data_IF_373402425243
#
_entry.id   IF_373402425243
#
_cell.length_a   1.000
_cell.length_b   1.000
_cell.length_c   1.000
_cell.angle_alpha   90.00
_cell.angle_beta   90.00
_cell.angle_gamma   90.00
#
_symmetry.space_group_name_H-M   'P 1'
#
loop_
_entity.id
_entity.type
_entity.pdbx_description
1 polymer ?
#
# COMPACT_ATOMS: atom_id res chain seq x y z
N UNK A 1 45.05 -21.13 -73.44
CA UNK A 1 44.89 -22.64 -73.19
C UNK A 1 44.95 -23.15 -71.30
N UNK A 2 44.32 -23.72 -70.78
CA UNK A 2 44.24 -24.80 -70.00
C UNK A 2 45.64 -24.55 -68.73
N UNK A 3 45.49 -24.54 -67.69
CA UNK A 3 44.65 -24.79 -66.58
C UNK A 3 44.90 -24.14 -65.26
N UNK A 4 43.80 -25.00 -63.94
CA UNK A 4 44.12 -24.13 -62.59
C UNK A 4 44.76 -25.15 -61.88
N UNK A 5 45.21 -25.13 -60.83
CA UNK A 5 44.92 -25.93 -59.54
C UNK A 5 46.26 -25.10 -58.62
N UNK A 6 46.42 -25.09 -57.09
CA UNK A 6 45.00 -25.65 -56.30
C UNK A 6 45.45 -25.13 -54.90
N UNK A 7 44.96 -24.99 -53.63
CA UNK A 7 44.58 -24.43 -52.36
C UNK A 7 45.55 -25.75 -51.30
N UNK A 8 46.20 -25.06 -50.51
CA UNK A 8 45.55 -25.58 -49.05
C UNK A 8 46.10 -24.76 -47.80
N UNK A 9 45.88 -24.23 -46.89
CA UNK A 9 46.05 -23.79 -45.71
C UNK A 9 46.70 -24.91 -44.82
N UNK A 10 47.72 -24.78 -43.45
CA UNK A 10 47.47 -24.06 -41.99
C UNK A 10 48.66 -23.99 -41.78
N UNK A 11 49.05 -23.74 -40.28
CA UNK A 11 48.68 -23.75 -38.51
C UNK A 11 49.00 -22.36 -38.30
N UNK A 12 48.29 -23.05 -37.26
CA UNK A 12 49.37 -22.03 -35.33
C UNK A 12 50.84 -22.25 -35.11
N UNK A 13 51.39 -21.51 -34.07
CA UNK A 13 50.94 -21.55 -32.77
C UNK A 13 51.75 -20.14 -32.07
N UNK A 14 52.17 -19.98 -30.79
CA UNK A 14 51.83 -19.20 -30.08
C UNK A 14 53.44 -18.68 -29.71
N UNK A 15 54.55 -17.91 -29.03
CA UNK A 15 54.72 -17.34 -27.91
C UNK A 15 55.35 -16.07 -27.81
N UNK A 16 55.48 -14.49 -27.16
CA UNK A 16 55.25 -14.29 -25.50
C UNK A 16 55.13 -13.16 -24.98
N UNK A 17 55.04 -13.62 -23.94
CA UNK A 17 54.73 -12.09 -22.74
C UNK A 17 55.76 -10.82 -22.79
N UNK A 18 55.96 -9.59 -22.77
CA UNK A 18 56.16 -8.39 -22.36
C UNK A 18 55.64 -7.86 -21.30
N UNK A 19 55.56 -7.84 -19.87
CA UNK A 19 54.68 -6.45 -18.93
C UNK A 19 55.92 -5.62 -18.89
N UNK A 20 55.27 -4.51 -18.58
CA UNK A 20 56.14 -3.20 -17.53
C UNK A 20 54.30 -2.22 -17.15
N UNK A 21 54.10 -1.94 -16.17
CA UNK A 21 53.53 -1.47 -15.52
C UNK A 21 53.99 -0.13 -15.24
N UNK A 22 53.53 1.42 -14.44
CA UNK A 22 52.36 1.20 -13.66
C UNK A 22 51.51 2.64 -14.10
N UNK A 23 50.42 2.86 -13.77
CA UNK A 23 49.54 3.58 -12.99
C UNK A 23 49.37 5.13 -13.46
N UNK A 24 48.78 5.89 -14.26
CA UNK A 24 47.44 6.67 -12.92
C UNK A 24 46.19 6.05 -13.78
N UNK A 25 45.21 6.73 -13.86
CA UNK A 25 43.96 6.74 -14.12
C UNK A 25 43.36 7.87 -15.45
N UNK A 26 42.78 7.31 -16.56
CA UNK A 26 41.96 7.54 -17.64
C UNK A 26 40.87 6.47 -18.09
N UNK A 27 39.77 5.74 -16.98
CA UNK A 27 38.85 5.24 -17.97
C UNK A 27 37.65 5.57 -18.81
N UNK A 28 38.28 5.47 -19.93
CA UNK A 28 37.60 6.29 -20.96
C UNK A 28 36.02 6.45 -20.77
N UNK A 29 35.16 7.37 -20.38
CA UNK A 29 33.63 7.49 -21.01
C UNK A 29 33.34 6.64 -21.94
N UNK A 30 32.72 5.99 -21.87
CA UNK A 30 32.19 5.22 -23.17
C UNK A 30 29.91 5.45 -22.40
N UNK A 31 29.70 6.24 -22.61
CA UNK A 31 28.30 6.75 -22.13
C UNK A 31 27.11 5.94 -22.97
N UNK A 32 27.06 4.21 -22.04
CA UNK A 32 26.06 3.47 -22.17
C UNK A 32 25.23 4.50 -21.40
N UNK A 33 24.50 4.83 -22.13
CA UNK A 33 22.76 5.22 -21.30
C UNK A 33 22.54 4.18 -21.25
N UNK A 34 22.37 2.94 -20.35
CA UNK A 34 21.97 2.07 -19.77
C UNK A 34 21.83 2.09 -18.16
N UNK A 35 21.46 3.11 -18.29
CA UNK A 35 20.69 3.13 -16.37
C UNK A 35 19.94 1.79 -16.14
N UNK A 36 20.52 0.99 -15.80
CA UNK A 36 19.60 -0.26 -15.31
C UNK A 36 18.71 0.11 -14.15
N UNK A 37 17.53 0.37 -14.61
CA UNK A 37 16.48 1.11 -13.86
C UNK A 37 16.07 -0.70 -13.00
N UNK A 38 16.20 -0.98 -11.93
CA UNK A 38 15.65 -1.99 -11.66
C UNK A 38 14.33 -2.06 -11.83
N UNK A 39 14.18 -3.20 -12.90
CA UNK A 39 12.49 -2.85 -13.05
C UNK A 39 11.90 -3.07 -11.58
N UNK A 40 11.19 -2.29 -10.89
CA UNK A 40 10.18 -2.48 -9.90
C UNK A 40 8.85 -2.82 -10.73
N UNK A 41 8.83 -4.18 -10.79
CA UNK A 41 7.75 -4.70 -11.52
C UNK A 41 6.40 -4.40 -10.34
N UNK A 42 5.67 -3.84 -10.77
CA UNK A 42 4.53 -3.29 -10.30
C UNK A 42 3.44 -4.60 -11.02
N UNK A 43 3.52 -6.04 -10.15
CA UNK A 43 2.72 -6.90 -10.39
C UNK A 43 2.04 -7.28 -11.97
N UNK A 44 3.73 -6.96 -12.78
CA UNK A 44 3.63 -7.63 -13.73
C UNK A 44 2.54 -7.03 -15.20
N UNK A 45 1.62 -5.75 -14.61
CA UNK A 45 0.76 -5.37 -15.34
C UNK A 45 0.87 -4.84 -16.21
N UNK A 46 1.10 -4.69 -17.73
CA UNK A 46 1.73 -3.78 -19.01
C UNK A 46 0.39 -3.88 -20.01
N UNK A 47 0.66 -2.93 -20.44
CA UNK A 47 -0.32 -2.49 -22.08
C UNK A 47 0.96 -2.99 -23.40
N UNK A 48 0.60 -2.96 -24.52
CA UNK A 48 1.52 -3.55 -25.72
C UNK A 48 2.64 -2.62 -25.31
N UNK A 49 2.90 -1.13 -25.44
CA UNK A 49 3.35 -0.05 -25.10
C UNK A 49 4.57 -0.10 -23.64
N UNK A 50 4.08 -0.70 -22.53
CA UNK A 50 4.94 -0.87 -21.48
C UNK A 50 4.03 0.27 -20.37
N UNK A 51 3.26 0.88 -20.56
CA UNK A 51 2.13 1.64 -19.82
C UNK A 51 0.90 1.22 -19.30
N UNK A 52 0.76 2.22 -18.42
CA UNK A 52 -0.50 2.04 -17.02
C UNK A 52 -0.82 3.53 -16.98
N UNK A 53 -2.10 3.77 -16.91
CA UNK A 53 -2.43 4.97 -15.86
C UNK A 53 -2.76 4.38 -14.28
N UNK A 54 -1.68 5.27 -13.46
CA UNK A 54 -1.96 5.61 -12.31
C UNK A 54 -3.16 5.84 -12.05
N UNK A 55 -4.09 5.73 -11.05
CA UNK A 55 -5.42 5.51 -10.80
C UNK A 55 -5.51 6.99 -9.87
N UNK A 56 -4.50 7.45 -8.93
CA UNK A 56 -4.44 8.92 -8.55
C UNK A 56 -4.82 10.00 -10.08
N UNK A 57 -3.68 9.59 -10.75
CA UNK A 57 -4.02 10.67 -12.01
C UNK A 57 -4.96 10.49 -12.53
N UNK A 58 -5.90 9.25 -12.94
CA UNK A 58 -7.30 9.00 -13.93
C UNK A 58 -8.09 9.76 -12.92
N UNK A 59 -7.97 9.76 -11.79
CA UNK A 59 -9.44 10.19 -11.15
C UNK A 59 -9.29 11.74 -10.78
N UNK A 60 -7.99 12.32 -11.01
CA UNK A 60 -7.40 13.71 -10.98
C UNK A 60 -8.18 15.07 -12.36
N UNK A 61 -8.65 14.18 -13.11
CA UNK A 61 -8.41 14.49 -14.58
C UNK A 61 -10.13 15.34 -14.70
N UNK A 62 -10.03 16.39 -13.48
CA UNK A 62 -11.19 17.05 -13.63
C UNK A 62 -12.26 16.60 -12.25
N UNK A 63 -11.96 16.01 -11.51
CA UNK A 63 -13.56 15.35 -10.54
C UNK A 63 -12.89 16.08 -9.10
N UNK A 64 -13.71 16.25 -8.09
CA UNK A 64 -13.74 16.75 -7.01
C UNK A 64 -14.20 15.44 -5.65
N UNK A 65 -15.33 14.80 -6.36
CA UNK A 65 -15.27 13.69 -5.50
C UNK A 65 -15.17 12.56 -6.23
N UNK A 66 -14.97 10.98 -5.64
CA UNK A 66 -15.13 9.92 -6.83
C UNK A 66 -15.91 8.86 -5.95
N UNK A 67 -17.06 7.91 -6.60
CA UNK A 67 -17.63 7.25 -6.05
C UNK A 67 -16.78 5.99 -6.51
N UNK A 68 -16.68 4.93 -5.47
CA UNK A 68 -16.04 3.61 -5.77
C UNK A 68 -17.43 2.63 -6.38
N UNK A 69 -16.45 2.23 -7.34
CA UNK A 69 -17.54 1.15 -8.25
C UNK A 69 -17.30 0.01 -7.66
N UNK A 70 -17.69 -1.33 -7.99
CA UNK A 70 -17.78 -2.57 -7.56
C UNK A 70 -16.36 -3.26 -7.08
N UNK A 71 -15.66 -2.87 -8.26
CA UNK A 71 -14.06 -3.44 -8.44
C UNK A 71 -13.10 -3.01 -6.88
N UNK A 72 -13.37 -1.34 -6.94
CA UNK A 72 -12.81 -0.52 -5.86
C UNK A 72 -13.18 -0.92 -4.75
N UNK A 73 -14.25 -1.38 -4.58
CA UNK A 73 -15.32 -1.65 -3.13
C UNK A 73 -14.26 -3.21 -2.82
N UNK A 74 -15.06 -4.00 -4.05
CA UNK A 74 -14.57 -5.52 -3.68
C UNK A 74 -13.03 -5.80 -2.84
N UNK A 75 -11.89 -4.60 -3.84
CA UNK A 75 -10.54 -4.54 -3.12
C UNK A 75 -10.18 -3.63 -1.70
N UNK A 76 -11.08 -3.08 -1.51
CA UNK A 76 -11.08 -2.01 -0.29
C UNK A 76 -11.37 -2.74 0.44
N UNK A 77 -12.45 -4.03 0.66
CA UNK A 77 -12.86 -5.10 1.28
C UNK A 77 -11.89 -5.81 2.34
N UNK A 78 -11.30 -6.11 0.73
CA UNK A 78 -10.53 -7.42 0.91
C UNK A 78 -8.59 -6.69 1.03
N UNK A 79 -8.44 -5.87 1.38
CA UNK A 79 -7.47 -5.20 1.93
C UNK A 79 -8.11 -4.68 3.12
N UNK A 80 -9.15 -4.13 3.64
CA UNK A 80 -9.31 -4.31 5.18
C UNK A 80 -9.53 -5.50 5.96
N UNK A 81 -9.89 -6.64 5.18
CA UNK A 81 -9.78 -8.03 5.93
C UNK A 81 -8.20 -8.32 5.80
N UNK A 82 -7.44 -7.83 4.96
CA UNK A 82 -5.79 -8.78 5.06
C UNK A 82 -5.20 -7.88 5.96
N UNK A 83 -5.58 -6.53 6.67
CA UNK A 83 -4.85 -5.46 7.78
C UNK A 83 -5.51 -6.92 9.10
N UNK A 84 -6.59 -6.67 9.11
CA UNK A 84 -7.64 -7.29 10.07
C UNK A 84 -6.82 -8.88 10.41
N UNK A 85 -6.51 -9.40 9.54
CA UNK A 85 -6.11 -10.51 9.40
C UNK A 85 -4.37 -10.36 9.82
N UNK A 86 -3.40 -9.73 9.14
CA UNK A 86 -2.17 -9.77 10.00
C UNK A 86 -2.23 -9.16 11.26
N UNK A 87 -3.32 -7.78 11.74
CA UNK A 87 -3.40 -8.10 13.81
C UNK A 87 -3.59 -8.78 14.13
N UNK A 88 -4.69 -9.94 13.73
CA UNK A 88 -4.99 -10.85 14.45
C UNK A 88 -3.79 -12.26 14.57
N UNK A 89 -2.76 -12.06 13.62
CA UNK A 89 -1.99 -13.10 13.38
C UNK A 89 -2.32 -14.46 12.90
N UNK A 90 -3.70 -14.41 11.29
CA UNK A 90 -4.42 -15.34 11.48
C UNK A 90 -3.40 -15.61 9.45
N UNK A 91 -2.38 -14.44 9.79
CA UNK A 91 -1.22 -14.66 8.27
C UNK A 91 -0.41 -13.98 8.72
N UNK A 92 1.00 -14.06 9.18
CA UNK A 92 2.14 -13.45 9.21
C UNK A 92 2.18 -12.01 8.00
N UNK A 93 2.79 -11.36 7.97
CA UNK A 93 3.42 -10.39 7.10
C UNK A 93 4.33 -11.02 5.92
N UNK A 94 5.30 -11.71 5.99
CA UNK A 94 5.84 -12.99 5.25
C UNK A 94 5.22 -13.72 4.58
N UNK A 95 3.95 -14.48 5.14
CA UNK A 95 3.26 -15.44 4.50
C UNK A 95 2.05 -14.43 3.51
N UNK A 96 1.60 -13.44 3.99
CA UNK A 96 1.31 -12.47 3.30
C UNK A 96 1.20 -12.30 1.80
N UNK A 97 2.81 -11.80 1.63
CA UNK A 97 3.85 -11.67 0.83
C UNK A 97 3.75 -12.45 -0.30
N UNK A 98 3.94 -13.40 0.38
CA UNK A 98 4.31 -14.67 -0.56
C UNK A 98 3.02 -15.71 -1.15
N UNK A 99 1.75 -15.34 -0.52
CA UNK A 99 0.34 -15.79 -0.92
C UNK A 99 0.01 -14.82 -2.17
N UNK A 100 0.21 -13.39 -1.56
CA UNK A 100 -0.89 -12.41 -2.62
C UNK A 100 0.37 -11.29 -3.57
N UNK A 101 1.04 -11.41 -4.77
CA UNK A 101 1.82 -10.80 -5.46
C UNK A 101 1.25 -9.08 -5.44
N UNK A 102 0.06 -9.04 -4.94
CA UNK A 102 -0.31 -8.11 -4.93
C UNK A 102 0.18 -6.74 -3.73
N UNK A 103 0.67 -7.46 -2.32
CA UNK A 103 0.94 -6.96 -1.59
C UNK A 103 2.36 -6.80 -1.11
N UNK A 104 2.70 -5.63 -0.95
CA UNK A 104 3.86 -5.27 -0.83
C UNK A 104 4.44 -4.29 0.98
N UNK A 105 5.15 -4.57 1.74
CA UNK A 105 5.30 -4.62 3.26
C UNK A 105 6.46 -3.13 2.77
N UNK A 106 6.23 -2.67 3.48
CA UNK A 106 7.99 -1.51 3.20
C UNK A 106 7.90 -1.12 5.11
N UNK A 107 9.27 -1.80 5.73
CA UNK A 107 9.48 -1.77 6.95
C UNK A 107 10.28 -0.48 7.39
N UNK A 108 10.06 0.44 8.38
CA UNK A 108 10.56 1.65 8.47
C UNK A 108 11.98 1.49 9.76
N UNK A 109 12.82 0.84 8.50
CA UNK A 109 14.24 0.43 9.81
C UNK A 109 14.63 1.90 10.29
N UNK A 110 14.53 2.00 11.94
CA UNK A 110 15.17 2.65 12.82
C UNK A 110 16.61 2.94 12.26
N UNK A 111 17.04 4.46 11.83
CA UNK A 111 18.83 5.20 12.23
C UNK A 111 19.48 4.08 13.35
N UNK A 112 19.16 3.98 14.43
CA UNK A 112 19.76 3.05 15.40
C UNK A 112 19.65 1.29 14.80
N UNK A 113 20.53 1.08 14.44
CA UNK A 113 20.83 -0.26 14.07
C UNK A 113 20.08 -1.20 15.11
N UNK A 114 20.53 -1.09 16.09
CA UNK A 114 19.82 -1.78 17.42
C UNK A 114 18.44 -1.73 18.24
N UNK A 115 17.89 -0.93 17.36
CA UNK A 115 16.52 -0.36 17.67
C UNK A 115 15.69 -0.97 16.78
N UNK A 116 14.94 -1.66 17.53
CA UNK A 116 13.69 -2.91 17.15
C UNK A 116 12.81 -1.78 15.75
N UNK A 117 12.48 -2.83 14.69
CA UNK A 117 11.53 -2.22 13.59
C UNK A 117 10.11 -2.93 14.26
N UNK A 118 9.08 -1.34 14.67
CA UNK A 118 7.64 -1.17 15.11
C UNK A 118 6.98 -0.48 14.03
N UNK A 119 7.63 -0.20 13.08
CA UNK A 119 6.60 0.34 12.27
C UNK A 119 6.63 -0.11 10.41
N UNK A 120 5.74 -0.87 9.91
CA UNK A 120 5.60 -0.97 8.85
C UNK A 120 4.34 -0.24 7.55
N UNK A 121 4.78 0.00 6.45
CA UNK A 121 3.55 0.22 5.78
C UNK A 121 3.19 -1.01 4.82
N UNK A 122 1.80 -1.41 4.87
CA UNK A 122 1.66 -2.20 3.53
C UNK A 122 0.89 -1.66 2.71
N UNK A 123 1.14 -1.66 1.58
CA UNK A 123 0.40 -1.71 -0.39
C UNK A 123 -0.18 -2.82 -0.39
N UNK A 124 -1.46 -2.25 -1.17
CA UNK A 124 -1.79 -3.43 -1.83
C UNK A 124 -2.49 -2.54 -3.00
N UNK A 125 -1.61 -3.43 -4.37
CA UNK A 125 -2.41 -3.11 -5.91
C UNK A 125 -3.31 -3.72 -6.19
N UNK A 126 -4.04 -3.38 -7.23
CA UNK A 126 -5.20 -3.95 -8.15
C UNK A 126 -5.29 -2.87 -9.36
N UNK A 127 -6.09 -3.95 -10.23
CA UNK A 127 -6.49 -3.47 -11.69
C UNK A 127 -7.70 -2.90 -11.70
N UNK A 128 -8.11 -1.44 -12.10
CA UNK A 128 -9.08 -0.76 -11.95
C UNK A 128 -9.86 -1.29 -13.45
N UNK A 129 -8.57 -1.71 -14.09
CA UNK A 129 -9.07 -1.74 -16.04
C UNK A 129 -8.53 -2.38 -16.14
N UNK A 130 -8.51 -3.71 -16.84
CA UNK A 130 -7.39 -4.28 -17.84
C UNK A 130 -7.06 -3.68 -18.64
N UNK A 131 -5.41 -3.21 -19.30
CA UNK A 131 -5.06 -2.88 -20.68
C UNK A 131 -5.01 -3.90 -21.64
N UNK A 132 -5.62 -3.39 -23.11
CA UNK A 132 -5.90 -3.64 -24.31
C UNK A 132 -5.22 -3.23 -25.16
N UNK A 133 -4.85 -3.76 -26.07
CA UNK A 133 -4.62 -3.45 -27.74
C UNK A 133 -4.71 -1.78 -28.51
N UNK A 134 -5.71 -1.47 -27.37
CA UNK A 134 -6.31 0.01 -28.24
C UNK A 134 -6.38 0.89 -26.77
N UNK A 135 -6.06 0.40 -25.82
CA UNK A 135 -6.42 1.14 -24.48
C UNK A 135 -5.60 0.61 -23.37
N UNK A 136 -4.95 1.77 -22.57
CA UNK A 136 -4.36 1.74 -21.39
C UNK A 136 -4.71 1.16 -20.29
N UNK A 137 -4.47 0.26 -19.63
CA UNK A 137 -5.11 -0.18 -18.27
C UNK A 137 -4.63 0.81 -17.28
N UNK A 138 -5.63 0.54 -16.03
CA UNK A 138 -5.92 1.32 -14.99
C UNK A 138 -5.81 0.27 -13.84
N UNK A 139 -5.04 1.30 -12.71
CA UNK A 139 -4.16 0.28 -11.52
C UNK A 139 -4.47 1.20 -10.49
N UNK A 140 -4.69 1.18 -9.16
CA UNK A 140 -4.72 1.90 -7.72
C UNK A 140 -4.01 0.86 -6.90
N UNK A 141 -3.61 2.02 -6.00
CA UNK A 141 -3.34 1.74 -4.74
C UNK A 141 -3.81 1.59 -3.69
N UNK A 142 -4.35 0.59 -2.55
CA UNK A 142 -4.59 1.13 -1.21
C UNK A 142 -3.48 0.96 -0.31
N UNK A 143 -2.99 1.81 0.77
CA UNK A 143 -2.01 2.20 1.92
C UNK A 143 -2.23 2.32 2.82
N UNK A 144 -1.48 1.46 4.07
CA UNK A 144 -2.13 1.29 5.59
C UNK A 144 -0.77 1.50 6.06
N UNK A 145 -0.85 1.60 7.31
CA UNK A 145 0.81 1.58 8.96
C UNK A 145 0.19 0.46 9.25
N UNK A 146 0.97 -0.40 9.92
CA UNK A 146 1.08 -1.01 10.86
C UNK A 146 1.87 -0.85 12.00
N UNK A 147 2.03 -0.64 13.42
CA UNK A 147 2.40 -0.42 14.49
C UNK A 147 2.18 -1.79 15.65
N UNK A 148 3.69 -2.18 16.24
CA UNK A 148 3.89 -2.49 17.30
C UNK A 148 4.77 -2.48 18.13
N UNK A 149 4.82 -2.78 19.36
CA UNK A 149 5.64 -2.17 20.97
C UNK A 149 7.35 -2.33 20.95
N UNK A 150 7.45 -3.96 19.90
CA UNK A 150 8.98 -4.02 20.15
C UNK A 150 9.05 -5.54 18.53
N UNK A 151 10.49 -5.75 18.37
CA UNK A 151 10.12 -6.89 17.29
C UNK A 151 9.98 -7.91 17.59
N UNK A 152 9.94 -8.23 19.13
CA UNK A 152 9.18 -9.50 19.42
C UNK A 152 7.37 -9.87 19.63
N UNK A 153 6.89 -8.68 19.37
CA UNK A 153 5.48 -8.05 19.77
C UNK A 153 4.80 -8.33 18.51
N UNK A 154 3.53 -8.75 18.31
CA UNK A 154 2.83 -9.26 17.68
C UNK A 154 2.16 -7.50 16.77
N UNK A 155 1.86 -7.91 15.72
CA UNK A 155 1.40 -6.10 15.35
C UNK A 155 0.21 -5.70 15.91
N UNK A 156 0.05 -4.72 16.51
CA UNK A 156 -0.71 -4.05 17.67
C UNK A 156 -1.75 -2.99 17.11
N UNK A 157 -1.27 -2.57 16.07
CA UNK A 157 -1.97 -1.09 15.38
C UNK A 157 -2.42 -1.20 14.13
N UNK A 158 -3.39 -0.72 13.28
CA UNK A 158 -3.48 -0.48 12.41
C UNK A 158 -4.02 0.87 11.46
N UNK A 159 -3.90 1.25 10.65
CA UNK A 159 -3.98 2.41 9.95
C UNK A 159 -4.10 2.44 8.49
N UNK A 160 -5.57 2.78 7.91
CA UNK A 160 -5.84 2.48 6.78
C UNK A 160 -6.34 4.54 6.44
N UNK A 161 -5.87 5.36 5.81
CA UNK A 161 -5.73 6.16 4.83
C UNK A 161 -6.90 5.92 3.71
N UNK A 162 -7.83 6.61 3.19
CA UNK A 162 -8.64 7.17 2.24
C UNK A 162 -8.77 8.51 1.44
N UNK A 163 -7.88 9.30 2.53
CA UNK A 163 -7.80 10.87 2.55
C UNK A 163 -6.82 11.02 0.93
N UNK A 164 -7.31 11.27 -0.04
CA UNK A 164 -6.40 11.75 -0.98
C UNK A 164 -6.56 13.37 -1.28
N UNK A 165 -5.67 14.04 -0.72
CA UNK A 165 -5.52 15.58 -1.03
C UNK A 165 -6.56 16.71 -2.68
N UNK A 166 -6.66 15.48 -3.69
CA UNK A 166 -6.92 16.10 -4.56
C UNK A 166 -8.38 15.72 -4.82
N UNK A 167 -8.53 14.65 -4.59
CA UNK A 167 -10.00 14.10 -4.75
C UNK A 167 -10.65 13.61 -3.30
N UNK A 168 -11.55 13.47 -2.97
CA UNK A 168 -12.52 13.20 -2.04
C UNK A 168 -12.98 11.48 -2.37
N UNK A 169 -12.82 10.58 -1.99
CA UNK A 169 -13.30 9.02 -2.12
C UNK A 169 -14.33 8.76 -1.39
N UNK A 170 -15.91 8.53 -2.41
CA UNK A 170 -17.09 8.11 -1.79
C UNK A 170 -16.83 6.50 -1.74
N UNK A 171 -16.78 5.97 -0.64
CA UNK A 171 -16.38 4.55 -0.58
C UNK A 171 -18.01 3.52 -1.02
N UNK A 172 -19.03 4.11 -0.60
CA UNK A 172 -20.53 3.64 -0.71
C UNK A 172 -20.67 2.61 -0.23
N UNK A 173 -19.96 1.86 0.52
CA UNK A 173 -20.39 0.65 1.60
C UNK A 173 -21.87 0.68 2.02
N UNK A 174 -22.37 -0.67 1.96
CA UNK A 174 -23.89 -1.05 2.04
C UNK A 174 -23.28 -1.77 3.62
N UNK A 175 -24.28 -1.80 4.14
CA UNK A 175 -24.10 -2.93 5.43
C UNK A 175 -23.73 -4.22 5.24
N UNK A 176 -24.00 -4.88 4.18
CA UNK A 176 -23.72 -6.26 4.30
C UNK A 176 -21.90 -6.05 3.95
N UNK A 177 -21.25 -4.64 3.61
CA UNK A 177 -20.23 -4.65 3.63
C UNK A 177 -19.29 -5.50 5.02
N UNK A 178 -19.85 -4.71 5.59
CA UNK A 178 -19.35 -4.57 7.14
C UNK A 178 -19.78 -6.21 8.17
N UNK A 179 -20.98 -6.97 7.31
CA UNK A 179 -21.14 -8.55 7.60
C UNK A 179 -19.99 -9.24 6.69
N UNK A 180 -19.39 -9.21 6.17
CA UNK A 180 -18.61 -9.67 4.59
C UNK A 180 -17.50 -9.42 5.65
N UNK A 181 -16.85 -8.90 5.85
CA UNK A 181 -15.25 -8.11 6.55
C UNK A 181 -15.38 -9.03 8.24
N UNK A 182 -17.14 -9.40 8.45
CA UNK A 182 -17.14 -10.30 10.03
C UNK A 182 -17.22 -8.74 11.48
N UNK A 183 -17.57 -7.81 11.36
CA UNK A 183 -17.96 -6.46 11.95
C UNK A 183 -18.97 -6.47 12.86
N UNK A 184 -19.12 -6.41 13.85
CA UNK A 184 -20.34 -6.37 14.86
C UNK A 184 -20.18 -4.71 15.17
N UNK A 185 -21.19 -3.93 15.01
CA UNK A 185 -21.65 -2.50 15.50
C UNK A 185 -21.11 -2.87 16.85
N UNK A 186 -20.52 -1.76 17.90
CA UNK A 186 -20.55 -1.75 18.93
C UNK A 186 -21.01 -0.01 19.43
N UNK A 187 -20.60 1.42 18.77
CA UNK A 187 -21.10 2.39 19.17
C UNK A 187 -20.79 3.38 18.43
N UNK A 188 -21.31 4.80 18.46
CA UNK A 188 -21.36 6.18 17.62
C UNK A 188 -21.10 7.33 18.80
N UNK A 189 -19.59 7.76 18.00
CA UNK A 189 -19.56 8.62 19.10
C UNK A 189 -18.52 9.86 18.12
N UNK A 190 -18.17 11.12 18.82
CA UNK A 190 -17.91 12.16 18.12
C UNK A 190 -16.65 12.58 18.27
N UNK A 191 -16.00 13.74 17.85
CA UNK A 191 -14.55 14.52 17.82
C UNK A 191 -15.03 15.36 19.25
N UNK A 192 -16.17 15.57 19.67
CA UNK A 192 -16.25 16.14 20.81
C UNK A 192 -16.05 15.12 22.30
N UNK A 193 -16.33 14.09 21.53
CA UNK A 193 -16.66 12.98 23.00
C UNK A 193 -14.99 12.78 23.18
N UNK A 194 -14.10 12.85 22.44
CA UNK A 194 -12.51 12.56 22.36
C UNK A 194 -11.90 13.51 23.18
N UNK A 195 -12.17 14.97 22.51
CA UNK A 195 -11.95 16.22 23.44
C UNK A 195 -12.07 16.36 24.37
N UNK A 196 -13.19 16.41 24.95
CA UNK A 196 -13.82 16.02 26.93
C UNK A 196 -13.13 15.06 27.69
N UNK A 197 -12.43 13.67 26.87
CA UNK A 197 -11.70 12.61 27.44
C UNK A 197 -12.63 11.90 28.09
N UNK A 198 -14.43 12.24 27.54
CA UNK A 198 -15.48 11.30 27.73
C UNK A 198 -15.01 9.34 26.64
N UNK A 199 -14.43 9.72 26.24
CA UNK A 199 -14.23 8.43 25.15
C UNK A 199 -12.67 8.95 24.75
N UNK A 200 -11.53 7.45 24.51
CA UNK A 200 -10.43 7.57 24.24
C UNK A 200 -10.34 6.64 23.23
N UNK A 201 -9.43 6.54 21.85
CA UNK A 201 -9.16 6.06 21.06
C UNK A 201 -7.64 6.19 21.50
N UNK A 202 -7.25 4.49 21.85
CA UNK A 202 -5.65 4.19 22.00
C UNK A 202 -5.75 3.26 20.72
N UNK A 203 -5.51 3.64 19.46
CA UNK A 203 -5.17 3.48 18.37
C UNK A 203 -3.63 3.11 17.53
N UNK A 204 -2.85 3.85 18.82
CA UNK A 204 -1.41 4.11 18.34
C UNK A 204 -0.23 4.26 19.22
N UNK A 205 1.08 3.70 19.32
CA UNK A 205 1.75 4.45 20.62
C UNK A 205 2.21 5.67 20.04
N UNK A 206 2.51 6.18 19.04
CA UNK A 206 3.03 7.06 18.84
C UNK A 206 2.30 8.72 18.43
N UNK A 207 0.83 8.33 18.37
CA UNK A 207 -0.15 9.24 17.67
C UNK A 207 -1.36 9.53 18.63
N UNK A 208 -0.86 11.10 19.01
CA UNK A 208 -2.55 11.59 19.80
C UNK A 208 -3.67 11.71 18.71
N UNK A 209 -4.91 11.96 19.10
CA UNK A 209 -5.85 12.22 18.52
C UNK A 209 -6.13 13.52 18.35
N UNK A 210 -5.14 13.87 18.31
CA UNK A 210 -4.68 15.70 17.98
C UNK A 210 -4.44 15.54 16.61
N UNK A 211 -3.98 14.82 15.74
CA UNK A 211 -3.43 14.53 14.41
C UNK A 211 -4.96 14.47 13.45
N UNK A 212 -5.95 14.43 13.72
CA UNK A 212 -7.01 14.32 13.34
C UNK A 212 -7.57 16.37 13.07
N UNK A 213 -6.81 16.76 13.68
CA UNK A 213 -7.40 18.28 13.74
C UNK A 213 -6.06 19.36 13.28
N UNK A 214 -4.54 18.82 13.29
CA UNK A 214 -3.57 19.19 12.20
C UNK A 214 -3.94 19.92 10.86
N UNK A 215 -4.63 18.57 10.39
CA UNK A 215 -5.02 18.78 8.86
C UNK A 215 -6.36 19.91 9.04
N UNK A 216 -6.11 21.13 8.10
CA UNK A 216 -7.02 22.43 8.48
C UNK A 216 -7.88 22.27 7.59
N UNK A 217 -9.04 21.57 7.78
CA UNK A 217 -9.72 21.48 7.79
C UNK A 217 -10.72 22.41 8.79
N UNK A 218 -11.10 23.95 8.53
CA UNK A 218 -11.64 24.56 9.43
C UNK A 218 -13.09 24.27 9.92
N UNK A 219 -13.09 23.10 10.92
CA UNK A 219 -14.11 22.79 11.80
C UNK A 219 -15.16 21.69 11.59
N UNK A 220 -14.57 20.94 10.44
CA UNK A 220 -15.49 19.64 10.12
C UNK A 220 -15.32 18.87 11.13
N UNK A 221 -16.21 18.31 11.77
CA UNK A 221 -16.95 17.95 13.12
C UNK A 221 -16.11 16.15 12.25
N UNK A 222 -15.92 14.90 13.03
CA UNK A 222 -15.79 13.75 12.63
C UNK A 222 -16.84 12.90 13.38
N UNK A 223 -17.39 12.44 12.77
CA UNK A 223 -18.29 11.10 13.31
C UNK A 223 -17.35 9.86 13.41
N UNK A 224 -17.51 8.68 13.96
CA UNK A 224 -16.39 7.88 14.62
C UNK A 224 -17.09 6.40 14.53
N UNK A 225 -17.36 5.77 13.88
CA UNK A 225 -18.06 4.05 13.95
C UNK A 225 -17.17 3.06 14.68
N UNK A 226 -17.70 2.74 16.06
CA UNK A 226 -16.73 1.42 16.43
C UNK A 226 -17.36 0.29 16.20
N UNK A 227 -16.80 -0.77 15.52
CA UNK A 227 -17.03 -1.93 15.54
C UNK A 227 -15.98 -3.24 16.58
N UNK A 228 -16.55 -4.12 16.85
CA UNK A 228 -15.86 -5.65 17.10
C UNK A 228 -15.94 -6.67 16.25
N UNK A 229 -14.63 -7.50 15.85
CA UNK A 229 -14.32 -8.28 15.24
C UNK A 229 -13.30 -9.46 16.02
N UNK A 230 -13.55 -10.49 16.02
CA UNK A 230 -12.57 -11.96 16.06
C UNK A 230 -12.08 -12.57 15.00
N UNK A 231 -10.80 -12.83 15.08
CA UNK A 231 -9.85 -13.96 13.85
C UNK A 231 -9.04 -14.15 15.10
N UNK A 232 -8.86 -15.57 14.16
CA UNK A 232 -7.81 -16.44 14.76
C UNK A 232 -7.85 -16.52 16.68
N UNK A 233 -8.83 -16.32 17.14
CA UNK A 233 -9.23 -16.47 18.67
C UNK A 233 -9.08 -14.75 19.13
N UNK A 234 -8.03 -14.15 18.53
CA UNK A 234 -8.04 -12.53 18.53
C UNK A 234 -8.98 -11.68 18.66
N UNK A 235 -9.68 -10.90 19.52
CA UNK A 235 -10.45 -9.96 19.38
C UNK A 235 -9.64 -8.44 18.78
N UNK A 236 -10.47 -7.75 18.16
CA UNK A 236 -10.10 -6.93 17.43
C UNK A 236 -11.23 -5.41 17.34
N UNK A 237 -10.58 -4.43 17.72
CA UNK A 237 -11.46 -2.76 17.56
C UNK A 237 -11.36 -2.64 16.27
N UNK A 238 -12.17 -2.52 15.14
CA UNK A 238 -12.16 -1.36 14.31
C UNK A 238 -12.83 0.14 14.57
N UNK A 239 -12.14 1.13 13.83
CA UNK A 239 -13.25 2.38 14.07
C UNK A 239 -12.68 3.26 12.77
N UNK A 240 -14.07 3.65 12.39
CA UNK A 240 -14.24 4.25 10.74
C UNK A 240 -14.37 5.54 11.09
N UNK A 241 -13.24 6.62 11.01
CA UNK A 241 -13.75 7.97 10.79
C UNK A 241 -14.23 8.28 9.77
N UNK A 242 -15.17 9.46 9.80
CA UNK A 242 -16.32 9.85 9.01
C UNK A 242 -16.44 11.66 8.96
N UNK A 243 -16.43 11.90 7.91
CA UNK A 243 -16.56 13.54 7.73
C UNK A 243 -17.77 13.82 8.32
N UNK A 244 -18.12 15.00 8.68
CA UNK A 244 -19.69 15.42 9.22
C UNK A 244 -20.95 15.54 8.28
N UNK A 245 -20.07 16.07 7.26
CA UNK A 245 -20.68 16.60 5.45
C UNK A 245 -21.42 14.64 5.12
N UNK A 246 -20.59 13.93 5.36
CA UNK A 246 -21.37 12.19 5.02
C UNK A 246 -21.60 11.56 6.09
N UNK A 247 -21.97 12.02 7.47
CA UNK A 247 -22.52 11.29 8.49
C UNK A 247 -24.14 11.70 8.08
N UNK A 248 -24.56 10.22 8.81
CA UNK A 248 -26.28 10.46 8.97
C UNK A 248 -26.67 9.55 10.63
N UNK A 249 -27.15 10.76 11.33
CA UNK A 249 -27.44 10.41 12.55
C UNK A 249 -28.08 9.29 12.81
N UNK A 250 -29.21 8.90 11.50
CA UNK A 250 -30.30 7.61 11.40
C UNK A 250 -29.44 6.55 11.35
N UNK A 251 -27.86 6.63 10.68
CA UNK A 251 -27.73 5.34 9.88
C UNK A 251 -27.30 4.80 11.26
N UNK A 252 -26.75 3.21 11.29
CA UNK A 252 -26.17 2.48 12.05
C UNK A 252 -24.71 2.08 11.60
N UNK A 253 -24.50 2.20 10.29
CA UNK A 253 -23.42 2.01 9.23
C UNK A 253 -22.74 3.59 8.74
N UNK A 254 -21.86 3.21 8.70
CA UNK A 254 -21.32 4.23 7.30
C UNK A 254 -20.79 4.15 5.68
N UNK A 255 -22.05 4.73 5.27
CA UNK A 255 -21.65 4.65 3.88
C UNK A 255 -20.49 5.13 3.17
N UNK A 256 -19.87 6.08 3.71
CA UNK A 256 -18.77 6.79 3.12
C UNK A 256 -17.87 7.08 4.84
N UNK A 257 -16.18 6.47 4.53
CA UNK A 257 -15.72 7.02 5.43
C UNK A 257 -14.09 7.31 4.60
N UNK A 258 -13.73 8.05 5.29
CA UNK A 258 -12.19 8.50 5.08
C UNK A 258 -10.94 8.14 5.93
N UNK A 259 -10.92 7.41 7.03
CA UNK A 259 -9.85 7.02 7.51
C UNK A 259 -10.34 5.42 8.51
N UNK A 260 -9.86 4.22 8.24
CA UNK A 260 -9.64 3.42 9.49
C UNK A 260 -8.63 3.31 10.40
N UNK A 261 -9.17 2.80 11.92
CA UNK A 261 -8.32 2.41 12.52
C UNK A 261 -8.63 1.43 13.17
N UNK A 262 -7.23 0.60 13.62
CA UNK A 262 -7.56 -0.76 13.60
C UNK A 262 -6.55 -1.35 15.32
N UNK A 263 -7.41 -1.85 16.17
CA UNK A 263 -6.61 -2.64 17.08
C UNK A 263 -6.55 -4.09 16.97
N UNK A 264 -5.41 -4.41 17.99
CA UNK A 264 -5.63 -6.07 18.22
C UNK A 264 -5.83 -5.90 20.00
N UNK A 265 -6.62 -6.29 20.58
CA UNK A 265 -6.85 -6.90 21.76
C UNK A 265 -6.28 -7.88 22.30
N UNK A 266 -5.72 -7.45 23.33
CA UNK A 266 -4.77 -8.96 24.44
C UNK A 266 -3.19 -8.46 23.94
#
# INVERSE_FOLDING_TARGET
MKKTVSARKPPFILTSLVICAVVFGVVVMNNSNNSSQSTKIVNQIRDQNGEVTDYVRFINDGMSKKIFNSIERDNLENFISKNMDVLAGSVSDKEMIESDPNVQFEYFVPKLITAPVTVADMQYTFVVTQPTPATKGVVGDFFSSVERKDENAPWEYGYIPLRNGYVSPLTNFDPKAFDRLGLKFSEKFFLSDLKSGKRALDFYQSKDFKKFYDYGDNGANFAFYKFTTTRNAIPLTVVFGVLEDQYDESAEFPRNWFDIYMKREG
#
